data_IF_190724537726
#
_entry.id   IF_190724537726
#
_cell.length_a   1.000
_cell.length_b   1.000
_cell.length_c   1.000
_cell.angle_alpha   90.00
_cell.angle_beta   90.00
_cell.angle_gamma   90.00
#
_symmetry.space_group_name_H-M   'P 1'
#
loop_
_entity.id
_entity.type
_entity.pdbx_description
1 polymer ?
#
# COMPACT_ATOMS: atom_id res chain seq x y z
N UNK A 1 8.39 13.29 -2.72
CA UNK A 1 8.28 13.25 -1.43
C UNK A 1 9.36 12.84 -0.73
N UNK A 2 9.98 11.75 -1.05
CA UNK A 2 11.90 11.70 -1.18
C UNK A 2 12.80 12.62 -1.12
N UNK A 3 12.66 13.61 -2.05
CA UNK A 3 13.78 14.66 -2.39
C UNK A 3 13.36 16.20 -1.54
N UNK A 4 11.84 16.30 -1.30
CA UNK A 4 11.15 16.75 -0.25
C UNK A 4 11.83 16.67 1.21
N UNK A 5 11.20 15.49 1.74
CA UNK A 5 11.67 14.85 2.84
C UNK A 5 13.17 15.00 3.14
N UNK A 6 14.29 14.64 2.20
CA UNK A 6 15.48 14.96 2.17
C UNK A 6 16.05 16.38 2.34
N UNK A 7 15.43 17.30 1.38
CA UNK A 7 15.60 18.66 1.48
C UNK A 7 15.17 19.45 2.73
N UNK A 8 14.13 18.79 3.38
CA UNK A 8 13.74 19.72 4.99
C UNK A 8 14.50 18.81 5.86
N UNK A 9 14.40 17.72 5.74
CA UNK A 9 14.99 16.84 7.63
C UNK A 9 16.17 16.45 7.41
N UNK A 10 16.80 15.98 6.33
CA UNK A 10 18.43 16.30 6.24
C UNK A 10 19.29 16.93 7.17
N UNK A 11 19.88 16.37 8.35
CA UNK A 11 20.36 16.96 9.42
C UNK A 11 19.59 17.64 10.24
N UNK A 12 18.40 17.59 10.03
CA UNK A 12 17.21 18.21 11.15
C UNK A 12 17.41 17.18 12.35
N UNK A 13 18.46 16.77 13.16
CA UNK A 13 18.01 16.03 14.53
C UNK A 13 17.17 14.46 14.16
N UNK A 14 16.29 13.63 14.60
CA UNK A 14 15.91 12.54 14.80
C UNK A 14 14.32 12.73 14.72
N UNK A 15 14.64 12.75 13.18
CA UNK A 15 13.09 12.83 12.89
C UNK A 15 12.33 11.13 12.93
N UNK A 16 11.34 11.03 13.71
CA UNK A 16 10.43 9.82 13.79
C UNK A 16 9.43 9.12 12.96
N UNK A 17 9.69 9.57 12.25
CA UNK A 17 8.73 9.53 10.50
C UNK A 17 7.47 9.21 11.14
N UNK A 18 6.88 9.97 11.96
CA UNK A 18 5.15 10.16 12.50
C UNK A 18 5.09 11.36 10.96
N UNK A 19 3.74 11.42 11.08
CA UNK A 19 3.18 12.38 9.91
C UNK A 19 2.55 13.52 10.66
N UNK A 20 2.88 13.51 12.16
CA UNK A 20 2.75 14.41 12.86
C UNK A 20 4.08 15.41 12.68
N UNK A 21 5.30 14.48 13.07
CA UNK A 21 6.40 15.70 12.87
C UNK A 21 6.75 16.12 11.24
N UNK A 22 6.42 15.03 10.29
CA UNK A 22 6.07 15.48 8.91
C UNK A 22 5.40 17.03 8.39
N UNK A 23 4.27 17.10 9.46
CA UNK A 23 3.62 18.35 9.46
C UNK A 23 4.18 19.32 10.11
N UNK A 24 4.50 19.43 11.51
CA UNK A 24 5.39 20.42 12.04
C UNK A 24 7.16 20.86 11.34
N UNK A 25 7.65 19.73 11.04
CA UNK A 25 8.40 19.80 9.92
C UNK A 25 8.43 20.65 9.05
N UNK A 26 7.13 20.94 8.06
CA UNK A 26 7.28 21.65 6.80
C UNK A 26 7.19 22.72 7.36
N UNK A 27 5.48 23.08 8.44
CA UNK A 27 5.41 24.54 9.02
C UNK A 27 6.83 25.56 9.14
N UNK A 28 7.64 24.70 10.10
CA UNK A 28 8.86 25.24 10.89
C UNK A 28 9.66 25.48 9.80
N UNK A 29 10.25 24.66 8.68
CA UNK A 29 11.38 25.21 7.55
C UNK A 29 10.38 25.62 6.53
N UNK A 30 9.56 25.49 5.95
CA UNK A 30 8.84 26.27 4.83
C UNK A 30 7.49 27.18 5.19
N UNK A 31 6.94 26.54 6.39
CA UNK A 31 5.56 27.90 6.54
C UNK A 31 4.33 26.93 6.67
N UNK A 32 3.25 27.78 7.42
CA UNK A 32 2.48 27.20 7.41
C UNK A 32 1.73 26.54 6.08
N UNK A 33 1.80 27.51 4.68
CA UNK A 33 0.95 26.99 3.78
C UNK A 33 1.60 25.90 3.08
N UNK A 34 2.69 25.84 3.51
CA UNK A 34 3.05 23.96 2.85
C UNK A 34 2.65 23.29 3.68
N UNK A 35 3.02 23.25 5.03
CA UNK A 35 2.28 22.52 5.72
C UNK A 35 0.41 21.92 5.88
N UNK A 36 -0.21 23.01 5.51
CA UNK A 36 -1.38 22.95 4.74
C UNK A 36 -1.76 22.95 3.18
N UNK A 37 -0.79 21.97 2.59
CA UNK A 37 -0.58 21.79 1.34
C UNK A 37 -0.11 20.40 1.16
N UNK A 38 0.48 20.10 2.44
CA UNK A 38 1.02 18.64 2.82
C UNK A 38 0.18 17.90 3.53
N UNK A 39 -1.17 18.56 4.33
CA UNK A 39 -2.39 18.11 4.84
C UNK A 39 -3.44 17.30 3.87
N UNK A 40 -3.59 18.29 2.98
CA UNK A 40 -4.42 18.02 1.57
C UNK A 40 -3.98 17.41 0.59
N UNK A 41 -2.83 17.06 0.51
CA UNK A 41 -2.28 16.40 -0.73
C UNK A 41 -2.49 14.83 0.39
N UNK A 42 -1.97 15.13 1.74
CA UNK A 42 -2.34 13.66 2.47
C UNK A 42 -3.82 12.64 1.86
N UNK A 43 -4.54 14.40 2.85
CA UNK A 43 -6.25 14.01 2.53
C UNK A 43 -6.46 13.49 1.01
N UNK A 44 -6.36 13.80 0.26
CA UNK A 44 -6.51 13.49 -1.25
C UNK A 44 -6.22 12.60 -1.76
N UNK A 45 -4.81 11.69 -1.37
CA UNK A 45 -4.08 10.50 -1.14
C UNK A 45 -4.89 9.51 -0.47
N UNK A 46 -5.61 9.33 0.49
CA UNK A 46 -6.24 9.13 1.39
C UNK A 46 -7.66 8.80 0.53
N UNK A 47 -8.21 9.53 0.19
CA UNK A 47 -9.56 8.99 -0.62
C UNK A 47 -9.56 8.64 -1.58
N UNK A 48 -8.35 8.99 -2.58
CA UNK A 48 -7.64 8.26 -3.61
C UNK A 48 -7.90 6.34 -3.62
N UNK A 49 -6.79 6.22 -2.70
CA UNK A 49 -6.46 5.05 -2.22
C UNK A 49 -7.32 4.11 -1.76
N UNK A 50 -8.62 4.85 -1.12
CA UNK A 50 -9.72 4.02 -0.21
C UNK A 50 -10.77 4.16 -1.54
N UNK A 51 -10.98 4.59 -2.54
CA UNK A 51 -11.75 4.70 -3.57
C UNK A 51 -11.47 3.45 -4.51
N UNK A 52 -9.83 3.60 -4.92
CA UNK A 52 -9.28 2.49 -5.79
C UNK A 52 -9.65 1.18 -4.76
N UNK A 53 -8.62 1.27 -3.77
CA UNK A 53 -9.23 -0.20 -2.90
C UNK A 53 -10.55 -0.81 -2.83
N UNK A 54 -11.67 -0.01 -2.62
CA UNK A 54 -13.19 -0.57 -2.48
C UNK A 54 -13.25 -0.98 -4.04
N UNK A 55 -12.93 -0.74 -5.41
CA UNK A 55 -12.93 -1.18 -6.68
C UNK A 55 -12.49 -2.32 -6.47
N UNK A 56 -11.44 -2.07 -6.51
CA UNK A 56 -9.92 -3.49 -6.39
C UNK A 56 -10.81 -5.16 -5.66
N UNK A 57 -11.29 -4.19 -4.43
CA UNK A 57 -12.47 -5.82 -3.86
C UNK A 57 -13.72 -5.77 -4.89
N UNK A 58 -14.49 -5.34 -5.12
CA UNK A 58 -15.29 -5.22 -6.27
C UNK A 58 -14.97 -6.62 -7.39
N UNK A 59 -14.30 -6.19 -8.28
CA UNK A 59 -13.01 -6.76 -8.74
C UNK A 59 -12.70 -8.50 -8.61
N UNK A 60 -12.49 -8.82 -7.51
CA UNK A 60 -12.15 -9.91 -6.91
C UNK A 60 -12.83 -10.63 -5.99
N UNK A 61 -14.09 -9.99 -5.70
CA UNK A 61 -15.34 -10.45 -4.70
C UNK A 61 -15.93 -11.06 -6.37
N UNK A 62 -16.63 -10.46 -7.07
CA UNK A 62 -17.27 -10.52 -8.37
C UNK A 62 -16.97 -11.87 -9.24
N UNK A 63 -15.03 -11.70 -9.55
CA UNK A 63 -14.04 -12.55 -10.49
C UNK A 63 -14.35 -14.08 -8.89
N UNK A 64 -13.99 -14.21 -8.17
CA UNK A 64 -13.63 -14.95 -7.03
C UNK A 64 -14.65 -15.59 -6.71
N UNK A 65 -15.01 -15.08 -5.49
CA UNK A 65 -16.42 -15.49 -4.77
C UNK A 65 -18.04 -15.15 -5.46
N UNK A 66 -18.01 -14.71 -6.74
CA UNK A 66 -19.37 -14.38 -7.55
C UNK A 66 -20.37 -13.75 -6.59
N UNK A 67 -19.95 -12.54 -5.59
CA UNK A 67 -21.08 -12.63 -4.55
C UNK A 67 -20.91 -10.41 -5.14
N UNK A 68 -22.05 -9.92 -4.77
CA UNK A 68 -22.51 -8.74 -5.30
C UNK A 68 -23.23 -8.34 -4.31
N UNK A 69 -21.74 -7.15 -3.23
CA UNK A 69 -22.33 -6.34 -2.27
C UNK A 69 -22.69 -5.13 -2.49
N UNK A 70 -23.79 -4.32 -1.62
CA UNK A 70 -23.90 -3.18 -2.09
C UNK A 70 -23.11 -2.13 -2.05
N UNK A 71 -22.94 -1.07 -2.08
CA UNK A 71 -21.22 -0.61 -2.09
C UNK A 71 -21.19 0.03 -0.93
N UNK A 72 -22.59 0.99 -0.09
CA UNK A 72 -22.60 1.23 1.19
C UNK A 72 -21.90 0.28 2.40
N UNK A 73 -22.58 -0.91 2.40
CA UNK A 73 -22.30 -2.00 2.87
C UNK A 73 -20.17 -2.23 2.82
N UNK A 74 -20.14 -2.00 1.54
CA UNK A 74 -18.52 -2.49 1.38
C UNK A 74 -17.81 -1.90 1.78
N UNK A 75 -18.05 -0.43 1.75
CA UNK A 75 -17.48 0.65 2.16
C UNK A 75 -17.24 0.96 4.07
N UNK A 76 -18.31 0.31 4.79
CA UNK A 76 -18.13 0.69 5.98
C UNK A 76 -17.66 -0.56 6.26
N UNK A 77 -17.67 -2.05 5.45
CA UNK A 77 -16.96 -2.89 6.34
C UNK A 77 -15.39 -2.77 5.74
N UNK A 78 -14.68 -2.15 5.20
CA UNK A 78 -13.53 -1.80 4.37
C UNK A 78 -13.08 -0.27 5.30
N UNK A 79 -13.79 0.36 5.86
CA UNK A 79 -13.57 1.39 6.62
C UNK A 79 -13.89 1.29 8.31
N UNK A 80 -14.37 -0.10 8.49
CA UNK A 80 -14.45 -0.22 9.98
C UNK A 80 -13.09 -0.79 10.78
N UNK A 81 -12.34 -1.77 9.95
CA UNK A 81 -10.31 -1.92 10.56
C UNK A 81 -10.15 -0.50 11.48
N UNK A 82 -10.34 0.84 10.18
CA UNK A 82 -9.19 1.88 10.37
C UNK A 82 -10.32 2.78 11.65
N UNK A 83 -11.80 2.55 11.75
CA UNK A 83 -12.51 2.99 12.93
C UNK A 83 -12.05 2.59 14.20
N UNK A 84 -12.40 1.17 13.86
CA UNK A 84 -12.02 0.67 15.83
C UNK A 84 -10.59 1.10 16.11
N UNK A 85 -9.26 0.99 15.57
CA UNK A 85 -8.17 1.70 15.58
C UNK A 85 -8.46 3.20 16.52
N UNK A 86 -8.70 3.86 15.69
CA UNK A 86 -8.77 5.38 15.93
C UNK A 86 -9.86 5.55 17.70
N UNK A 87 -10.87 4.65 17.74
CA UNK A 87 -11.80 4.33 18.83
C UNK A 87 -10.69 4.00 19.65
N UNK A 88 -9.91 2.79 19.55
CA UNK A 88 -8.95 2.64 20.65
C UNK A 88 -8.07 3.42 20.79
N UNK A 89 -7.95 4.40 19.96
CA UNK A 89 -6.70 5.39 20.74
C UNK A 89 -5.37 4.74 20.24
N UNK A 90 -5.49 3.59 19.00
CA UNK A 90 -4.36 2.95 18.64
C UNK A 90 -2.82 3.90 17.80
N UNK A 91 -1.71 4.21 18.25
CA UNK A 91 -0.97 4.95 17.89
C UNK A 91 -0.83 4.28 16.23
N UNK A 92 -0.71 5.57 15.33
CA UNK A 92 -0.96 5.37 13.63
C UNK A 92 0.59 4.90 13.27
N UNK A 93 0.99 4.34 13.65
CA UNK A 93 2.67 3.80 13.20
C UNK A 93 2.25 2.33 13.58
N UNK A 94 1.58 1.88 14.96
CA UNK A 94 1.43 0.62 15.03
C UNK A 94 0.41 0.20 13.93
N UNK A 95 -0.99 0.54 13.27
CA UNK A 95 -1.84 0.45 12.68
C UNK A 95 -1.13 0.61 11.38
N UNK A 96 -0.28 1.26 10.88
CA UNK A 96 0.80 1.30 9.43
C UNK A 96 1.57 0.21 9.62
N UNK A 97 2.11 -0.36 10.51
CA UNK A 97 2.46 -1.69 10.49
C UNK A 97 2.24 -2.90 10.01
N UNK A 98 0.99 -2.71 10.97
CA UNK A 98 0.19 -3.77 11.19
C UNK A 98 -0.65 -4.27 9.69
N UNK A 99 -0.85 -3.17 9.15
CA UNK A 99 -1.49 -2.98 7.59
C UNK A 99 -0.55 -3.46 6.71
N UNK A 100 0.71 -3.27 6.76
CA UNK A 100 1.68 -3.94 5.73
C UNK A 100 2.11 -5.20 5.83
N UNK A 101 2.06 -5.19 7.27
CA UNK A 101 2.06 -7.06 7.47
C UNK A 101 0.88 -7.88 6.89
N UNK A 102 -0.05 -7.36 6.85
CA UNK A 102 -1.34 -7.83 6.40
C UNK A 102 -1.13 -8.11 4.89
N UNK A 103 -0.63 -7.02 4.33
CA UNK A 103 -0.45 -6.62 2.43
C UNK A 103 0.58 -7.25 2.19
N UNK A 104 1.73 -8.00 3.01
CA UNK A 104 2.66 -8.23 2.47
C UNK A 104 2.50 -9.84 2.59
N UNK A 105 1.71 -10.37 3.31
CA UNK A 105 1.20 -11.41 3.05
C UNK A 105 0.35 -11.54 1.77
N UNK A 106 -0.54 -11.05 1.16
CA UNK A 106 -1.03 -11.00 0.07
C UNK A 106 -0.22 -11.05 -1.19
N UNK A 107 0.92 -10.35 -1.17
CA UNK A 107 1.66 -9.99 -2.48
C UNK A 107 2.28 -11.05 -2.92
N UNK A 108 2.63 -11.93 -2.52
CA UNK A 108 3.02 -13.94 -3.20
C UNK A 108 1.62 -14.48 -3.79
N UNK A 109 0.70 -14.00 -3.28
CA UNK A 109 -0.54 -14.60 -3.78
C UNK A 109 -0.73 -14.01 -5.18
N UNK A 110 -0.34 -12.62 -5.04
CA UNK A 110 -1.13 -12.05 -6.48
C UNK A 110 -0.17 -12.29 -7.34
N UNK A 111 1.71 -12.28 -7.27
CA UNK A 111 2.30 -11.62 -8.27
C UNK A 111 2.74 -13.76 -8.90
N UNK A 112 2.98 -14.31 -7.60
CA UNK A 112 3.15 -15.54 -8.87
C UNK A 112 1.85 -16.06 -9.47
N UNK A 113 0.59 -16.11 -9.27
CA UNK A 113 -0.54 -16.46 -10.19
C UNK A 113 0.08 -15.38 -11.58
N UNK A 114 0.33 -14.41 -11.22
CA UNK A 114 -0.02 -13.14 -12.64
C UNK A 114 1.77 -14.12 -13.59
N UNK A 115 2.55 -13.79 -12.88
CA UNK A 115 3.82 -14.62 -13.79
C UNK A 115 3.26 -15.87 -14.70
N UNK A 116 2.37 -16.55 -14.05
CA UNK A 116 2.04 -17.85 -14.34
C UNK A 116 0.95 -18.11 -15.53
N UNK A 117 -0.10 -17.12 -15.28
CA UNK A 117 -0.95 -16.54 -16.10
C UNK A 117 -0.27 -16.02 -17.58
N UNK A 118 0.58 -15.23 -16.98
CA UNK A 118 0.98 -14.22 -17.88
C UNK A 118 2.12 -14.97 -19.38
N UNK A 119 2.63 -16.21 -18.70
CA UNK A 119 3.62 -17.30 -19.52
C UNK A 119 2.52 -18.21 -20.27
N UNK A 120 1.42 -18.46 -20.18
CA UNK A 120 0.20 -19.24 -20.37
C UNK A 120 0.17 -18.86 -21.66
N UNK A 121 -0.18 -19.70 -23.08
CA UNK A 121 -0.06 -19.35 -24.31
C UNK A 121 -2.33 -19.77 -24.47
N UNK A 122 -2.56 -20.17 -23.31
CA UNK A 122 -3.68 -20.93 -23.28
C UNK A 122 -4.94 -19.74 -23.29
N UNK A 123 -4.10 -18.56 -22.14
CA UNK A 123 -4.76 -17.56 -21.89
C UNK A 123 -4.75 -16.60 -22.62
N UNK A 124 -2.97 -16.12 -22.98
CA UNK A 124 -2.66 -15.13 -23.28
C UNK A 124 -2.81 -15.02 -24.88
N UNK A 125 -2.91 -16.04 -25.65
CA UNK A 125 -3.23 -16.21 -27.20
C UNK A 125 -2.03 -15.67 -27.88
N UNK A 126 -1.73 -14.88 -28.46
CA UNK A 126 -0.51 -14.11 -29.26
C UNK A 126 0.18 -13.09 -28.26
N UNK A 127 -0.73 -12.30 -27.11
CA UNK A 127 0.48 -11.89 -26.58
C UNK A 127 0.86 -12.55 -25.19
N UNK A 128 1.20 -13.37 -25.24
CA UNK A 128 2.35 -14.28 -24.10
C UNK A 128 3.45 -13.42 -23.79
N UNK A 129 3.64 -13.76 -22.83
CA UNK A 129 5.26 -13.43 -22.17
C UNK A 129 6.28 -13.79 -23.38
N UNK A 130 7.07 -13.01 -23.63
CA UNK A 130 8.54 -13.29 -23.92
C UNK A 130 9.02 -14.48 -23.49
N UNK A 131 10.39 -15.66 -23.86
CA UNK A 131 11.02 -15.95 -22.09
C UNK A 131 11.60 -15.20 -21.70
N UNK A 132 12.06 -14.02 -22.40
CA UNK A 132 12.88 -12.61 -21.29
C UNK A 132 12.21 -12.08 -20.07
N UNK A 133 10.94 -11.37 -20.84
CA UNK A 133 10.05 -10.67 -19.94
C UNK A 133 9.09 -11.74 -18.63
N UNK A 134 9.56 -12.96 -19.09
CA UNK A 134 8.53 -14.14 -18.09
C UNK A 134 9.77 -14.17 -17.01
N UNK A 135 11.61 -14.24 -17.35
CA UNK A 135 12.34 -14.24 -16.77
C UNK A 135 12.33 -13.34 -15.69
N UNK A 136 12.57 -12.28 -16.17
CA UNK A 136 12.43 -10.62 -15.57
C UNK A 136 11.65 -10.68 -13.92
N UNK A 137 10.20 -11.39 -14.68
CA UNK A 137 9.21 -11.24 -14.27
C UNK A 137 8.96 -12.41 -12.58
N UNK A 138 10.13 -13.38 -13.12
CA UNK A 138 10.42 -14.22 -11.91
C UNK A 138 10.82 -13.92 -11.14
N UNK A 139 12.34 -13.26 -11.43
CA UNK A 139 13.41 -12.30 -10.98
C UNK A 139 12.94 -11.41 -10.02
N UNK A 140 11.87 -10.71 -10.82
CA UNK A 140 11.38 -9.42 -9.87
C UNK A 140 10.17 -10.44 -8.35
N UNK A 141 9.16 -10.94 -8.90
CA UNK A 141 8.38 -11.64 -7.65
C UNK A 141 8.79 -12.59 -6.93
N UNK A 142 10.38 -13.30 -7.01
CA UNK A 142 10.92 -13.53 -6.33
C UNK A 142 12.05 -12.92 -5.46
N UNK A 143 12.52 -11.70 -5.95
CA UNK A 143 12.93 -10.71 -5.26
C UNK A 143 12.06 -9.70 -4.11
N UNK A 144 10.68 -9.53 -4.66
CA UNK A 144 9.94 -8.66 -3.76
C UNK A 144 9.05 -9.96 -2.92
N UNK A 145 8.79 -10.96 -2.97
CA UNK A 145 8.78 -12.23 -2.19
C UNK A 145 9.84 -12.42 -1.37
N UNK A 146 11.12 -12.42 -1.55
CA UNK A 146 12.03 -13.04 -0.39
C UNK A 146 12.25 -11.44 0.43
N UNK A 147 11.95 -10.17 -0.16
CA UNK A 147 12.28 -9.23 0.47
C UNK A 147 11.14 -9.16 1.81
N UNK A 148 9.56 -9.42 1.19
CA UNK A 148 8.46 -9.39 2.10
C UNK A 148 8.70 -10.33 3.25
N UNK A 149 9.30 -11.36 2.81
CA UNK A 149 9.84 -12.64 4.16
C UNK A 149 10.65 -12.33 4.50
N UNK A 150 11.28 -11.69 4.35
CA UNK A 150 12.74 -11.32 5.51
C UNK A 150 12.18 -10.25 5.96
N UNK A 151 11.49 -8.80 5.67
CA UNK A 151 10.87 -8.15 6.75
C UNK A 151 9.31 -8.33 7.25
N UNK A 152 8.49 -9.17 7.19
CA UNK A 152 8.07 -10.43 7.97
C UNK A 152 8.60 -10.49 9.07
N UNK A 153 9.31 -11.75 8.67
CA UNK A 153 10.35 -12.33 9.86
C UNK A 153 11.56 -11.15 10.72
N UNK A 154 11.95 -10.10 10.53
CA UNK A 154 12.20 -9.04 11.40
C UNK A 154 11.48 -8.27 12.25
N UNK A 155 10.09 -7.88 11.67
CA UNK A 155 8.88 -7.71 12.34
C UNK A 155 8.24 -8.23 13.42
N UNK A 156 8.36 -9.65 13.18
CA UNK A 156 7.41 -10.60 13.85
C UNK A 156 8.28 -11.55 14.57
N UNK A 157 8.21 -11.28 15.70
CA UNK A 157 9.09 -11.92 16.92
C UNK A 157 8.96 -13.16 16.65
#
# INVERSE_FOLDING_TARGET
MLCVAAAAFHGAGSFDGSLGAAHEGFERLVGGGAALAFAAVLLASGLSSSGVGTYAGQVIMDGFLRVRIPLFLRRAVIMAPALIVIALGVPPDTALLLSQVVLSFGIPFVLVPLVLISRRRDLMGDLVNRPLTTLLGIIAAAFICGVNVYLLCSFVP
#
